data_IF_626261570023
#
_entry.id   IF_626261570023
#
_cell.length_a   1.000
_cell.length_b   1.000
_cell.length_c   1.000
_cell.angle_alpha   90.00
_cell.angle_beta   90.00
_cell.angle_gamma   90.00
#
_symmetry.space_group_name_H-M   'P 1'
#
loop_
_entity.id
_entity.type
_entity.pdbx_description
1 polymer ?
#
# COMPACT_ATOMS: atom_id res chain seq x y z
N UNK A 1 7.37 16.97 -12.23
CA UNK A 1 6.41 17.06 -13.31
C UNK A 1 5.25 15.77 -13.01
N UNK A 2 3.58 16.56 -13.59
CA UNK A 2 2.84 15.57 -12.77
C UNK A 2 3.06 14.25 -13.81
N UNK A 3 2.51 13.29 -13.41
CA UNK A 3 2.31 12.35 -14.77
C UNK A 3 0.82 11.99 -15.18
N UNK A 4 0.78 11.85 -16.50
CA UNK A 4 -0.54 11.40 -16.82
C UNK A 4 -0.77 9.82 -16.70
N UNK A 5 -1.98 9.50 -16.38
CA UNK A 5 -3.05 8.43 -16.38
C UNK A 5 -2.93 7.73 -17.18
N UNK A 6 -4.45 8.42 -17.89
CA UNK A 6 -4.99 8.28 -19.13
C UNK A 6 -6.87 8.73 -19.16
N UNK A 7 -7.02 9.72 -19.45
CA UNK A 7 -8.52 10.38 -20.08
C UNK A 7 -8.29 11.52 -20.43
N UNK A 8 -9.05 12.35 -21.14
CA UNK A 8 -9.24 14.12 -21.68
C UNK A 8 -7.79 14.48 -20.94
N UNK A 9 -6.69 14.88 -21.29
CA UNK A 9 -5.56 15.82 -20.65
C UNK A 9 -6.11 17.19 -19.91
N UNK A 10 -7.57 17.55 -20.45
CA UNK A 10 -7.47 19.13 -20.06
C UNK A 10 -8.14 18.42 -18.36
N UNK A 11 -8.66 17.60 -17.46
CA UNK A 11 -9.26 17.64 -16.48
C UNK A 11 -7.29 17.32 -15.60
N UNK A 12 -7.31 18.59 -14.82
CA UNK A 12 -6.29 17.96 -13.50
C UNK A 12 -6.24 16.91 -12.89
N UNK A 13 -7.40 16.44 -12.77
CA UNK A 13 -7.38 14.95 -12.06
C UNK A 13 -7.09 14.05 -12.46
N UNK A 14 -6.78 13.81 -13.84
CA UNK A 14 -6.44 12.44 -14.69
C UNK A 14 -4.84 12.56 -14.44
N UNK A 15 -4.31 13.43 -13.81
CA UNK A 15 -2.65 13.93 -13.49
C UNK A 15 -2.09 13.01 -11.98
N UNK A 16 -0.98 12.24 -11.61
CA UNK A 16 -0.78 11.67 -10.75
C UNK A 16 0.35 13.15 -9.87
N UNK A 17 -0.03 13.75 -8.77
CA UNK A 17 1.13 14.43 -8.32
C UNK A 17 2.40 13.61 -8.12
N UNK A 18 3.85 13.72 -8.56
CA UNK A 18 4.61 13.55 -8.13
C UNK A 18 5.73 14.55 -7.23
N UNK A 19 6.06 13.73 -6.19
CA UNK A 19 7.11 15.15 -5.72
C UNK A 19 8.48 14.82 -6.17
N UNK A 20 9.76 15.20 -6.74
CA UNK A 20 10.85 15.05 -7.32
C UNK A 20 11.74 15.56 -5.93
N UNK A 21 12.40 14.99 -5.16
CA UNK A 21 12.91 15.22 -3.92
C UNK A 21 14.42 15.08 -5.07
N UNK A 22 15.66 16.09 -4.28
CA UNK A 22 16.52 16.41 -4.46
C UNK A 22 17.36 14.90 -3.88
N UNK A 23 18.42 14.41 -4.87
CA UNK A 23 19.22 13.45 -4.22
C UNK A 23 20.13 13.18 -2.99
N UNK A 24 20.55 14.20 -2.49
CA UNK A 24 20.70 14.55 -0.83
C UNK A 24 19.30 13.75 -0.40
N UNK A 25 17.86 14.67 -0.60
CA UNK A 25 16.93 14.70 0.11
C UNK A 25 16.43 13.21 -0.35
N UNK A 26 16.40 12.35 -1.16
CA UNK A 26 15.94 11.10 -1.48
C UNK A 26 17.21 9.73 -0.26
N UNK A 27 18.37 10.01 0.13
CA UNK A 27 19.81 9.54 0.45
C UNK A 27 18.92 9.61 2.01
N UNK A 28 18.45 10.53 2.46
CA UNK A 28 18.15 11.01 3.76
C UNK A 28 16.59 10.48 3.66
N UNK A 29 15.73 10.64 3.51
CA UNK A 29 14.36 9.76 3.40
C UNK A 29 14.72 8.06 3.15
N UNK A 30 15.62 7.64 2.16
CA UNK A 30 15.88 5.88 2.66
C UNK A 30 16.60 5.63 4.15
N UNK A 31 17.55 6.85 4.77
CA UNK A 31 17.69 6.91 5.96
C UNK A 31 16.87 6.58 7.59
N UNK A 32 15.91 7.28 7.00
CA UNK A 32 14.07 7.53 8.17
C UNK A 32 13.44 6.59 7.87
N UNK A 33 13.43 5.91 6.51
CA UNK A 33 12.67 4.49 5.89
C UNK A 33 13.14 3.68 6.68
N UNK A 34 14.10 3.24 6.62
CA UNK A 34 14.84 1.94 7.21
C UNK A 34 14.93 2.31 9.03
N UNK A 35 14.95 3.60 9.64
CA UNK A 35 14.87 3.25 11.23
C UNK A 35 13.64 3.10 11.32
N UNK A 36 12.46 4.03 10.78
CA UNK A 36 10.95 3.99 10.87
C UNK A 36 10.57 2.17 10.42
N UNK A 37 10.94 1.25 9.53
CA UNK A 37 10.65 0.39 9.29
C UNK A 37 10.85 -1.01 10.56
N UNK A 38 12.32 -1.21 10.88
CA UNK A 38 12.90 -1.86 11.95
C UNK A 38 12.21 -1.35 13.09
N UNK A 39 11.25 -0.12 13.83
CA UNK A 39 11.23 0.23 14.75
C UNK A 39 9.56 -0.29 14.43
N UNK A 40 8.74 -0.36 13.83
CA UNK A 40 7.58 -0.58 13.56
C UNK A 40 7.56 -2.04 13.33
N UNK A 41 8.30 -2.69 13.08
CA UNK A 41 8.43 -4.35 12.94
C UNK A 41 8.93 -5.09 14.30
N UNK A 42 9.65 -4.27 14.64
CA UNK A 42 10.07 -4.72 16.47
C UNK A 42 8.51 -4.55 17.29
N UNK A 43 7.88 -3.69 17.04
CA UNK A 43 7.12 -3.59 18.29
C UNK A 43 5.62 -4.27 17.45
N UNK A 44 5.60 -4.56 16.59
CA UNK A 44 4.39 -5.34 15.86
C UNK A 44 3.11 -4.53 15.18
N UNK A 45 3.63 -2.96 14.39
CA UNK A 45 2.88 -2.14 14.42
C UNK A 45 2.09 -2.51 13.49
N UNK A 46 2.65 -3.56 12.30
CA UNK A 46 2.04 -3.94 11.04
C UNK A 46 1.47 -4.92 11.06
N UNK A 47 0.59 -5.59 10.92
CA UNK A 47 -0.32 -6.45 10.72
C UNK A 47 0.48 -7.71 9.85
N UNK A 48 0.27 -9.18 10.32
CA UNK A 48 0.86 -10.18 9.55
C UNK A 48 0.11 -10.46 7.72
N UNK A 49 -0.94 -9.72 8.18
CA UNK A 49 -1.96 -9.74 6.36
C UNK A 49 -1.71 -8.71 5.72
N UNK A 50 -0.96 -7.50 5.92
CA UNK A 50 -0.52 -6.44 4.73
C UNK A 50 0.80 -6.79 4.07
N UNK A 51 0.79 -6.83 3.30
CA UNK A 51 0.74 -6.88 1.96
C UNK A 51 2.04 -5.61 0.96
N UNK A 52 1.37 -5.06 0.83
CA UNK A 52 1.97 -3.63 0.58
C UNK A 52 3.45 -3.21 1.03
N UNK A 53 4.31 -2.64 0.19
CA UNK A 53 5.28 -2.11 0.74
C UNK A 53 6.34 -2.90 1.72
N UNK A 54 5.73 -4.46 1.98
CA UNK A 54 6.82 -5.46 2.83
C UNK A 54 7.82 -6.09 2.08
N UNK A 55 8.94 -5.99 3.15
CA UNK A 55 9.78 -6.98 2.44
C UNK A 55 9.24 -8.45 2.36
N UNK A 56 9.74 -9.14 1.63
CA UNK A 56 9.34 -10.35 1.31
C UNK A 56 7.88 -10.70 0.77
N UNK A 57 6.97 -9.41 0.52
CA UNK A 57 5.85 -9.64 0.57
C UNK A 57 5.44 -9.58 -1.63
N UNK A 58 4.42 -9.50 -1.78
CA UNK A 58 4.03 -8.97 -3.01
C UNK A 58 2.28 -9.06 -3.31
N UNK A 59 1.73 -8.81 -4.59
CA UNK A 59 0.99 -8.88 -4.94
C UNK A 59 0.45 -10.27 -5.01
N UNK A 60 1.05 -11.32 -5.63
CA UNK A 60 1.03 -12.84 -5.49
C UNK A 60 0.78 -13.49 -4.12
N UNK A 61 1.65 -13.55 -3.53
CA UNK A 61 1.59 -13.74 -1.91
C UNK A 61 0.09 -13.54 -1.07
N UNK A 62 -0.45 -12.10 -1.56
CA UNK A 62 -1.20 -11.79 -0.97
C UNK A 62 -2.76 -12.40 -1.50
N UNK A 63 -2.39 -12.78 -2.92
CA UNK A 63 -3.65 -13.18 -3.47
C UNK A 63 -3.76 -14.67 -2.94
N UNK A 64 -2.58 -14.94 -2.70
CA UNK A 64 -2.60 -17.00 -2.65
C UNK A 64 -3.04 -16.73 -0.56
N UNK A 65 -2.89 -16.14 -0.09
CA UNK A 65 -3.19 -15.90 1.33
C UNK A 65 -4.41 -15.96 1.73
N UNK A 66 -4.64 -14.96 0.73
CA UNK A 66 -6.28 -14.50 0.82
C UNK A 66 -6.92 -15.87 0.14
N UNK A 67 -6.55 -16.64 -0.86
CA UNK A 67 -7.63 -17.79 -1.43
C UNK A 67 -7.44 -18.87 -0.87
N UNK A 68 -5.84 -19.04 0.36
CA UNK A 68 -6.23 -19.99 1.00
C UNK A 68 -7.08 -20.38 2.32
N UNK A 69 -6.88 -18.91 2.64
CA UNK A 69 -8.06 -18.59 3.42
C UNK A 69 -9.55 -19.32 3.00
N UNK A 70 -9.95 -18.67 2.27
CA UNK A 70 -11.26 -18.62 1.59
C UNK A 70 -11.50 -19.72 1.24
N UNK A 71 -10.45 -20.85 0.57
CA UNK A 71 -10.54 -22.30 0.50
C UNK A 71 -10.64 -22.91 1.55
N UNK A 72 -10.00 -23.11 2.71
CA UNK A 72 -10.34 -23.44 3.85
C UNK A 72 -11.50 -23.30 4.12
N UNK A 73 -12.05 -22.47 4.62
CA UNK A 73 -13.52 -21.78 4.44
C UNK A 73 -14.95 -22.49 3.99
N UNK A 74 -14.57 -22.56 2.93
CA UNK A 74 -15.49 -23.27 1.76
C UNK A 74 -14.91 -24.70 1.85
N UNK A 75 -13.94 -25.46 2.47
CA UNK A 75 -13.98 -26.87 2.56
C UNK A 75 -14.99 -27.11 4.23
N UNK A 76 -15.19 -26.61 4.87
CA UNK A 76 -15.33 -26.97 5.97
C UNK A 76 -16.89 -25.98 5.51
N UNK A 77 -17.22 -25.96 4.86
CA UNK A 77 -18.80 -25.54 4.57
C UNK A 77 -19.15 -24.28 5.00
N UNK A 78 -18.47 -23.16 5.02
CA UNK A 78 -18.83 -21.77 5.70
C UNK A 78 -19.29 -20.78 4.38
N UNK A 79 -20.38 -19.99 4.81
CA UNK A 79 -20.24 -19.45 3.78
C UNK A 79 -19.14 -18.32 3.88
N UNK A 80 -18.82 -17.29 2.42
CA UNK A 80 -17.97 -16.43 2.79
C UNK A 80 -18.55 -15.07 1.64
N UNK A 81 -18.41 -14.35 2.59
CA UNK A 81 -18.23 -12.76 2.18
C UNK A 81 -16.99 -11.82 1.96
N UNK A 82 -17.25 -10.97 1.07
CA UNK A 82 -15.83 -10.54 0.72
C UNK A 82 -15.77 -8.92 0.25
N UNK A 83 -15.51 -8.08 0.98
CA UNK A 83 -15.30 -6.87 1.09
C UNK A 83 -14.41 -5.84 0.66
N UNK A 84 -14.43 -5.18 -0.80
CA UNK A 84 -13.45 -4.67 -1.18
C UNK A 84 -13.79 -2.81 -0.93
N UNK A 85 -12.46 -2.50 -0.22
CA UNK A 85 -12.36 -0.96 0.41
C UNK A 85 -10.89 -0.33 -0.23
N UNK A 86 -11.16 0.89 -0.83
CA UNK A 86 -10.38 1.79 -1.33
C UNK A 86 -10.49 3.18 -0.67
N UNK A 87 -9.32 3.54 -0.79
CA UNK A 87 -9.13 5.51 0.05
C UNK A 87 -8.80 6.16 -1.27
N UNK A 88 -9.67 7.24 -1.62
CA UNK A 88 -9.59 8.34 -2.50
C UNK A 88 -8.65 9.45 -2.02
N UNK A 89 -7.91 9.27 -3.15
CA UNK A 89 -6.32 10.06 -2.75
C UNK A 89 -5.64 9.87 -1.65
N UNK A 90 -5.47 8.66 -1.01
CA UNK A 90 -4.87 8.22 0.16
C UNK A 90 -3.56 9.09 0.85
N UNK A 91 -2.98 9.72 0.02
CA UNK A 91 -1.92 10.55 0.89
C UNK A 91 -2.24 11.84 0.85
N UNK A 92 -3.05 12.14 0.43
CA UNK A 92 -3.72 14.15 0.94
C UNK A 92 -4.79 13.83 1.99
N UNK A 93 -5.19 12.65 1.89
CA UNK A 93 -6.66 12.47 3.35
C UNK A 93 -5.63 12.44 4.98
N UNK A 94 -4.23 12.56 5.15
CA UNK A 94 -3.69 12.08 5.92
C UNK A 94 -4.20 13.30 6.99
N UNK A 95 -4.48 14.03 8.18
CA UNK A 95 -4.43 14.88 8.99
C UNK A 95 -3.04 15.66 9.28
N UNK A 96 -2.61 16.64 9.55
CA UNK A 96 -1.66 16.97 10.17
C UNK A 96 -1.74 18.15 11.33
N UNK A 97 -1.16 18.11 12.27
CA UNK A 97 -0.81 19.02 13.10
C UNK A 97 -0.82 20.27 13.00
#
# INVERSE_FOLDING_TARGET
MPIYKKSPKEDPGNYRPVSLTSVPGKVMEQFILGVLTKHVQDNQGIRPSQHGFMKGRSCLTNLISFYDLVTRLVDEGKAVDVTYLDFNIAFNTVSQP
#
